data_IF_695907688051
#
_entry.id   IF_695907688051
#
_cell.length_a   1.000
_cell.length_b   1.000
_cell.length_c   1.000
_cell.angle_alpha   90.00
_cell.angle_beta   90.00
_cell.angle_gamma   90.00
#
_symmetry.space_group_name_H-M   'P 1'
#
loop_
_entity.id
_entity.type
_entity.pdbx_description
1 polymer ?
#
# COMPACT_ATOMS: atom_id res chain seq x y z
N UNK A 1 -6.01 3.64 -3.32
CA UNK A 1 -6.55 4.72 -4.37
C UNK A 1 -5.93 5.90 -4.32
N UNK A 2 -5.93 6.79 -3.20
CA UNK A 2 -5.89 8.51 -3.07
C UNK A 2 -3.95 8.43 -3.20
N UNK A 3 -3.39 8.12 -2.49
CA UNK A 3 -2.09 7.93 -2.46
C UNK A 3 -1.27 7.52 -3.76
N UNK A 4 -2.08 6.44 -4.63
CA UNK A 4 -1.55 6.09 -5.89
C UNK A 4 -1.95 7.35 -7.18
N UNK A 5 -3.41 7.88 -7.08
CA UNK A 5 -3.27 9.21 -7.96
C UNK A 5 -2.50 10.26 -7.52
N UNK A 6 -2.08 10.84 -6.06
CA UNK A 6 -1.29 11.70 -6.11
C UNK A 6 0.20 11.36 -6.73
N UNK A 7 0.43 10.38 -6.67
CA UNK A 7 2.17 9.72 -7.19
C UNK A 7 2.04 9.87 -8.54
N UNK A 8 0.76 9.88 -9.15
CA UNK A 8 1.02 10.41 -10.59
C UNK A 8 0.97 11.89 -10.95
N UNK A 9 0.06 12.38 -10.41
CA UNK A 9 0.20 13.81 -10.34
C UNK A 9 1.60 14.75 -10.34
N UNK A 10 2.18 14.25 -9.04
CA UNK A 10 3.44 14.89 -9.04
C UNK A 10 4.70 13.98 -9.81
N UNK A 11 4.03 13.32 -10.89
CA UNK A 11 5.31 12.48 -12.04
C UNK A 11 6.34 12.04 -11.11
N UNK A 12 6.50 11.07 -9.93
CA UNK A 12 7.49 10.45 -9.04
C UNK A 12 7.70 9.34 -10.33
N UNK A 13 8.92 8.74 -10.88
CA UNK A 13 9.33 8.19 -11.54
C UNK A 13 9.04 6.71 -10.85
N UNK A 14 9.66 5.93 -9.97
CA UNK A 14 9.25 4.78 -9.15
C UNK A 14 9.03 4.69 -8.01
N UNK A 15 8.15 3.91 -7.37
CA UNK A 15 7.45 3.65 -6.41
C UNK A 15 8.27 2.25 -5.88
N UNK A 16 8.40 2.49 -4.61
CA UNK A 16 9.09 1.25 -3.85
C UNK A 16 8.31 1.15 -3.15
N UNK A 17 7.65 -0.24 -2.51
CA UNK A 17 7.36 -0.40 -1.00
C UNK A 17 7.19 -1.98 -0.87
N UNK A 18 6.61 -1.89 0.85
CA UNK A 18 6.71 -3.38 1.33
C UNK A 18 5.62 -4.29 1.47
N UNK A 19 5.28 -4.50 1.55
CA UNK A 19 3.83 -5.20 1.67
C UNK A 19 2.84 -4.86 0.71
N UNK A 20 1.95 -5.84 0.14
CA UNK A 20 0.72 -5.19 -0.31
C UNK A 20 -0.40 -5.00 0.28
N UNK A 21 -1.60 -4.33 0.14
CA UNK A 21 -2.69 -3.87 0.47
C UNK A 21 -4.14 -4.51 -0.31
N UNK A 22 -4.25 -6.09 -0.02
CA UNK A 22 -5.26 -6.58 -0.88
C UNK A 22 -6.40 -5.94 -0.79
N UNK A 23 -7.06 -5.55 -0.03
CA UNK A 23 -7.86 -4.78 0.22
C UNK A 23 -8.24 -3.62 -0.44
N UNK A 24 -7.19 -2.56 -0.53
CA UNK A 24 -7.13 -1.38 -1.04
C UNK A 24 -6.33 -0.96 -1.92
N UNK A 25 -5.11 -1.72 -2.24
CA UNK A 25 -4.04 -1.02 -2.77
C UNK A 25 -4.20 -1.22 -4.21
N UNK A 26 -3.66 0.40 -4.53
CA UNK A 26 -3.72 0.48 -5.97
C UNK A 26 -2.59 0.72 -6.91
N UNK A 27 -1.50 0.15 -6.56
CA UNK A 27 -0.33 -0.28 -7.10
C UNK A 27 -0.29 -1.75 -7.28
N UNK A 28 -1.15 -2.52 -7.87
CA UNK A 28 -1.18 -4.10 -8.31
C UNK A 28 -1.80 -4.85 -7.83
N UNK A 29 -2.69 -4.31 -6.25
CA UNK A 29 -3.61 -5.19 -5.89
C UNK A 29 -5.48 -5.11 -6.42
N UNK A 30 -5.66 -4.75 -5.85
CA UNK A 30 -7.53 -3.91 -6.14
C UNK A 30 -7.52 -3.50 -8.13
N UNK A 31 -6.32 -2.43 -7.92
CA UNK A 31 -6.19 -1.71 -9.44
C UNK A 31 -4.66 -1.56 -9.22
N UNK A 32 -4.59 -1.09 -10.49
CA UNK A 32 -3.13 -0.64 -10.75
C UNK A 32 -2.95 0.82 -11.14
N UNK A 33 -3.30 2.00 -10.62
CA UNK A 33 -3.40 3.15 -11.40
C UNK A 33 -1.88 3.68 -11.68
N UNK A 34 -0.85 3.07 -11.04
CA UNK A 34 0.22 3.71 -11.72
C UNK A 34 1.23 3.35 -12.26
N UNK A 35 0.86 2.44 -13.01
CA UNK A 35 0.76 1.42 -14.55
C UNK A 35 -0.50 1.78 -15.76
N UNK A 36 -1.65 2.31 -15.22
CA UNK A 36 -2.49 2.39 -16.47
C UNK A 36 -1.95 3.23 -17.14
N UNK A 37 -2.63 2.91 -18.81
CA UNK A 37 -2.61 3.68 -19.86
C UNK A 37 -3.16 4.82 -19.61
N UNK A 38 -4.84 5.08 -19.13
CA UNK A 38 -5.14 5.81 -19.18
C UNK A 38 -4.99 6.89 -18.38
N UNK A 39 -3.90 7.12 -17.62
CA UNK A 39 -3.46 8.43 -17.21
C UNK A 39 -1.72 8.94 -17.85
N UNK A 40 -1.44 9.93 -17.80
CA UNK A 40 -0.60 11.08 -18.59
C UNK A 40 0.68 10.77 -17.98
N UNK A 41 1.19 9.46 -16.78
CA UNK A 41 2.10 9.40 -16.57
C UNK A 41 2.36 8.02 -15.59
N UNK A 42 3.21 7.32 -15.75
CA UNK A 42 3.66 5.73 -15.04
C UNK A 42 5.09 5.86 -14.46
N UNK A 43 4.73 4.79 -13.78
CA UNK A 43 5.71 4.35 -12.46
C UNK A 43 6.24 3.34 -12.61
N UNK A 44 7.84 3.05 -12.47
CA UNK A 44 8.26 1.55 -12.22
C UNK A 44 7.90 1.33 -10.74
N UNK A 45 7.55 0.09 -10.56
CA UNK A 45 7.12 -0.53 -9.42
C UNK A 45 7.79 -1.31 -8.82
N UNK A 46 8.86 -1.39 -7.67
CA UNK A 46 9.31 -2.75 -7.23
C UNK A 46 8.58 -3.20 -5.60
N UNK A 47 7.77 -4.03 -5.37
CA UNK A 47 6.72 -4.33 -4.38
C UNK A 47 7.96 -5.46 -3.60
N UNK A 48 7.24 -5.82 -2.09
CA UNK A 48 8.12 -6.72 -1.53
C UNK A 48 9.49 -6.31 -0.74
N UNK A 49 9.60 -5.09 -1.44
CA UNK A 49 11.07 -5.13 -0.66
C UNK A 49 10.73 -4.83 1.41
N UNK A 50 11.24 -5.67 1.73
CA UNK A 50 11.34 -6.38 3.36
C UNK A 50 9.73 -5.97 3.50
N UNK A 51 8.99 -7.08 2.94
CA UNK A 51 7.30 -7.46 3.08
C UNK A 51 7.43 -8.07 4.15
N UNK A 52 8.10 -8.99 4.88
CA UNK A 52 7.45 -9.42 6.21
C UNK A 52 7.51 -8.87 7.42
N UNK A 53 8.17 -8.06 7.40
CA UNK A 53 8.85 -6.76 8.70
C UNK A 53 7.77 -6.47 8.35
N UNK A 54 7.14 -5.56 7.16
CA UNK A 54 6.27 -4.48 6.93
C UNK A 54 5.15 -4.71 7.25
N UNK A 55 4.67 -6.12 6.74
CA UNK A 55 3.17 -7.14 7.37
C UNK A 55 3.63 -7.22 9.13
N UNK A 56 4.59 -7.67 9.30
CA UNK A 56 4.73 -8.20 10.83
C UNK A 56 4.67 -6.92 11.82
N UNK A 57 4.55 -5.36 11.64
CA UNK A 57 4.36 -3.83 11.99
C UNK A 57 2.43 -4.07 12.27
N UNK A 58 2.32 -3.79 10.90
CA UNK A 58 0.78 -3.90 10.47
C UNK A 58 -0.31 -4.96 11.66
N UNK A 59 0.31 -6.21 11.31
CA UNK A 59 -0.22 -7.32 12.40
C UNK A 59 -0.10 -7.23 13.32
N UNK A 60 0.93 -6.92 14.35
CA UNK A 60 0.94 -6.45 15.48
C UNK A 60 0.41 -5.35 15.96
N UNK A 61 0.42 -4.74 15.48
CA UNK A 61 -0.56 -2.85 15.73
C UNK A 61 -2.03 -3.55 15.79
N UNK A 62 -2.99 -4.13 14.65
CA UNK A 62 -4.08 -4.78 15.17
C UNK A 62 -4.74 -5.75 15.97
N UNK A 63 -3.42 -6.46 16.04
CA UNK A 63 -3.71 -7.98 17.34
C UNK A 63 -3.79 -6.71 18.64
N UNK A 64 -2.83 -6.11 18.86
CA UNK A 64 -2.51 -5.32 19.80
C UNK A 64 -4.02 -4.37 20.16
N UNK A 65 -4.45 -3.61 19.26
CA UNK A 65 -5.27 -2.84 19.50
C UNK A 65 -6.77 -4.17 19.35
N UNK A 66 -7.06 -5.08 18.95
CA UNK A 66 -8.08 -6.03 19.45
C UNK A 66 -8.18 -6.16 20.67
N UNK A 67 -7.08 -6.62 21.33
CA UNK A 67 -6.71 -7.09 22.92
C UNK A 67 -7.25 -5.87 23.84
N UNK A 68 -7.10 -4.84 23.26
CA UNK A 68 -7.27 -3.87 24.04
C UNK A 68 -9.03 -3.53 24.48
N UNK A 69 -9.48 -3.18 23.13
CA UNK A 69 -10.81 -3.44 22.76
C UNK A 69 -11.76 -4.34 24.28
N UNK A 70 -11.32 -5.49 23.94
CA UNK A 70 -11.09 -6.45 24.91
C UNK A 70 -11.55 -6.23 26.52
N UNK A 71 -10.86 -5.55 26.72
CA UNK A 71 -10.69 -4.79 28.13
C UNK A 71 -11.80 -3.99 28.36
N UNK A 72 -12.12 -2.95 27.57
CA UNK A 72 -12.69 -1.82 28.08
C UNK A 72 -14.40 -1.63 27.85
N UNK A 73 -14.66 -3.47 27.55
CA UNK A 73 -16.44 -3.96 27.45
C UNK A 73 -16.75 -4.34 28.76
#
# INVERSE_FOLDING_TARGET
VMCAGAIVHVRIRRVIFGCADPKGGAAGSTMNLLQTHALNHRCEITPGVLQNECAAILQSFFRKKRSIDVRDG
#
